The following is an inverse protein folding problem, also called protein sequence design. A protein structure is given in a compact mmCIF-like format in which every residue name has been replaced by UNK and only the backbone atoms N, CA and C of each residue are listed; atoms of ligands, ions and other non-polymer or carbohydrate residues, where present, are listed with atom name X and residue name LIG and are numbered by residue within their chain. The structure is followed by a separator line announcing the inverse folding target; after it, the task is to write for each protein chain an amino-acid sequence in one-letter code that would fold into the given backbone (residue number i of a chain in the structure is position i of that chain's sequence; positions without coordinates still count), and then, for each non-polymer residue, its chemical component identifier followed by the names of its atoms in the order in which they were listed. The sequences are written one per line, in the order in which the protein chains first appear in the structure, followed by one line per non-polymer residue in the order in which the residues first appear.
data_IF_650616345347
#
_entry.id   IF_650616345347
#
_cell.length_a   1.000
_cell.length_b   1.000
_cell.length_c   1.000
_cell.angle_alpha   90.00
_cell.angle_beta   90.00
_cell.angle_gamma   90.00
#
_symmetry.space_group_name_H-M   'P 1'
#
loop_
_entity.id
_entity.type
_entity.pdbx_description
1 polymer ?
#
# COMPACT_ATOMS: atom_id res chain seq x y z
N UNK A 1 36.75 -5.28 7.85
CA UNK A 1 35.53 -4.14 7.60
C UNK A 1 34.01 -4.93 7.09
N UNK A 2 33.30 -5.47 7.36
CA UNK A 2 32.60 -6.20 6.43
C UNK A 2 31.49 -5.38 6.38
N UNK A 3 31.31 -4.12 5.39
CA UNK A 3 30.23 -3.77 4.98
C UNK A 3 28.88 -5.07 4.45
N UNK A 4 27.95 -4.89 5.28
CA UNK A 4 26.74 -5.62 5.13
C UNK A 4 26.23 -5.55 3.58
N UNK A 5 26.53 -6.26 2.92
CA UNK A 5 26.28 -6.33 1.24
C UNK A 5 24.74 -6.78 0.94
N UNK A 6 24.17 -5.87 0.41
CA UNK A 6 23.10 -6.47 -0.32
C UNK A 6 23.09 -6.91 -0.76
N UNK A 7 21.66 -8.04 -0.96
CA UNK A 7 21.03 -9.07 -1.64
C UNK A 7 21.02 -8.47 -3.36
N UNK A 8 21.94 -9.51 -4.27
CA UNK A 8 21.72 -9.18 -5.35
C UNK A 8 20.10 -10.09 -5.75
N UNK A 9 20.02 -9.41 -6.49
CA UNK A 9 18.46 -9.73 -6.92
C UNK A 9 17.78 -9.80 -8.59
N UNK A 10 17.90 -10.93 -9.48
CA UNK A 10 17.91 -10.56 -10.64
C UNK A 10 16.46 -10.11 -11.10
N UNK A 11 16.58 -9.79 -12.17
CA UNK A 11 15.27 -8.87 -13.14
C UNK A 11 14.92 -9.29 -14.34
N UNK A 12 14.13 -9.23 -14.96
CA UNK A 12 13.98 -9.39 -15.99
C UNK A 12 13.73 -8.16 -16.68
N UNK A 13 13.78 -7.44 -18.35
CA UNK A 13 13.29 -6.48 -18.78
C UNK A 13 12.54 -6.78 -19.72
N UNK A 14 11.05 -6.40 -19.72
CA UNK A 14 10.00 -6.94 -20.31
C UNK A 14 9.00 -6.31 -20.86
N UNK A 15 8.91 -5.69 -22.12
CA UNK A 15 8.19 -4.51 -22.73
C UNK A 15 8.20 -3.27 -21.48
N UNK A 16 9.95 -2.68 -21.49
CA UNK A 16 10.24 -1.74 -20.90
C UNK A 16 10.18 -1.71 -19.35
N UNK A 17 9.29 -2.98 -19.07
CA UNK A 17 9.03 -2.90 -17.67
C UNK A 17 9.96 -3.87 -16.56
N UNK A 18 10.33 -3.48 -15.59
CA UNK A 18 11.24 -5.05 -14.75
C UNK A 18 9.91 -5.21 -13.92
N UNK A 19 10.73 -6.39 -14.09
CA UNK A 19 9.79 -8.01 -13.21
C UNK A 19 10.79 -8.67 -12.70
N UNK A 20 10.31 -9.18 -10.96
CA UNK A 20 11.11 -9.73 -9.99
C UNK A 20 10.30 -11.16 -10.47
N UNK A 21 11.20 -12.27 -10.27
CA UNK A 21 10.40 -13.79 -10.69
C UNK A 21 11.08 -14.65 -9.34
N UNK A 22 11.79 -13.90 -8.80
CA UNK A 22 12.41 -14.67 -7.49
C UNK A 22 11.35 -14.54 -5.74
N UNK A 23 10.48 -14.15 -6.28
CA UNK A 23 9.54 -13.61 -4.97
C UNK A 23 8.27 -14.89 -4.83
N UNK A 24 8.30 -15.39 -3.56
CA UNK A 24 7.64 -16.46 -3.28
C UNK A 24 6.60 -16.12 -2.24
N UNK A 25 5.12 -16.36 -2.27
CA UNK A 25 4.00 -16.50 -1.53
C UNK A 25 4.19 -17.69 -1.03
N UNK A 26 4.42 -17.69 0.93
CA UNK A 26 4.05 -19.08 1.68
C UNK A 26 3.25 -19.14 2.99
N UNK A 27 2.52 -20.04 2.92
CA UNK A 27 1.55 -20.06 3.73
C UNK A 27 2.28 -21.28 4.51
N UNK A 28 1.23 -22.14 5.29
CA UNK A 28 1.56 -22.94 6.14
C UNK A 28 1.88 -24.48 5.20
N UNK A 29 1.15 -24.93 4.02
CA UNK A 29 1.39 -25.51 3.42
C UNK A 29 2.30 -25.38 2.07
N UNK A 30 2.17 -24.97 1.26
CA UNK A 30 2.89 -24.28 0.08
C UNK A 30 3.86 -22.87 -0.01
N UNK A 31 4.27 -23.22 -1.10
CA UNK A 31 5.22 -21.91 -1.71
C UNK A 31 4.97 -21.69 -2.82
N UNK A 32 4.29 -20.63 -3.33
CA UNK A 32 4.30 -20.09 -4.68
C UNK A 32 5.01 -19.22 -5.02
N UNK A 33 5.88 -19.77 -6.40
CA UNK A 33 6.26 -18.71 -6.85
C UNK A 33 5.63 -17.73 -7.58
N UNK A 34 5.78 -16.30 -7.72
CA UNK A 34 5.22 -15.14 -8.44
C UNK A 34 6.13 -14.20 -9.49
N UNK A 35 5.82 -13.96 -10.80
CA UNK A 35 6.17 -13.20 -11.67
C UNK A 35 5.62 -11.50 -11.39
N UNK A 36 6.21 -10.73 -11.00
CA UNK A 36 5.73 -9.26 -10.60
C UNK A 36 6.49 -8.11 -11.78
N UNK A 37 5.62 -6.98 -11.87
CA UNK A 37 6.32 -5.75 -11.98
C UNK A 37 6.39 -5.19 -10.66
N UNK A 38 7.59 -4.57 -10.96
CA UNK A 38 8.79 -3.93 -9.89
C UNK A 38 8.11 -1.90 -10.14
N UNK A 39 7.18 -1.63 -9.63
CA UNK A 39 6.45 -0.38 -9.61
C UNK A 39 6.68 0.52 -8.44
N UNK A 40 7.59 1.33 -9.05
CA UNK A 40 7.49 2.65 -7.68
C UNK A 40 6.88 3.69 -7.76
N UNK A 41 5.94 3.45 -8.91
CA UNK A 41 4.56 4.08 -8.87
C UNK A 41 3.24 3.78 -8.53
N UNK A 42 3.55 2.79 -7.61
CA UNK A 42 2.37 1.79 -6.77
C UNK A 42 2.53 2.29 -5.35
N UNK A 43 1.50 2.49 -4.86
CA UNK A 43 1.93 2.68 -2.91
C UNK A 43 1.28 1.28 -2.45
N UNK A 44 0.89 0.03 -2.43
CA UNK A 44 0.91 -0.77 -2.10
C UNK A 44 2.14 -1.73 -1.62
N UNK A 45 1.92 -2.79 -1.12
CA UNK A 45 2.94 -3.46 -0.94
C UNK A 45 2.99 -4.38 -1.82
N UNK A 46 1.90 -5.18 -2.48
CA UNK A 46 1.53 -6.41 -3.29
C UNK A 46 0.08 -5.78 -4.01
N UNK A 47 0.10 -6.02 -5.38
CA UNK A 47 -1.18 -6.39 -6.19
C UNK A 47 -1.01 -7.62 -6.63
N UNK A 48 -2.00 -8.55 -6.57
CA UNK A 48 -1.90 -9.90 -7.60
C UNK A 48 -3.78 -9.80 -8.36
N UNK A 49 -3.13 -10.36 -9.17
CA UNK A 49 -4.36 -10.96 -10.26
C UNK A 49 -4.34 -11.96 -9.73
N UNK A 50 -5.70 -12.46 -8.66
CA UNK A 50 -6.25 -13.70 -8.28
C UNK A 50 -6.78 -14.52 -9.91
N UNK A 51 -7.12 -14.02 -11.02
CA UNK A 51 -7.91 -14.83 -11.45
C UNK A 51 -6.65 -15.26 -12.85
N UNK A 52 -5.13 -14.64 -12.74
CA UNK A 52 -4.31 -14.85 -13.51
C UNK A 52 -3.62 -16.41 -13.47
N UNK A 53 -4.38 -17.03 -12.02
CA UNK A 53 -2.89 -18.00 -11.57
C UNK A 53 -3.81 -19.01 -10.78
N UNK A 54 -4.90 -20.01 -11.05
CA UNK A 54 -5.07 -20.95 -9.71
C UNK A 54 -4.25 -21.29 -8.55
N UNK A 55 -3.44 -21.45 -8.43
CA UNK A 55 -2.35 -21.61 -7.23
C UNK A 55 -2.71 -20.56 -6.66
N UNK A 56 -2.66 -19.51 -6.91
CA UNK A 56 -2.39 -18.42 -5.88
C UNK A 56 -4.44 -17.98 -4.97
N UNK A 57 -4.25 -18.98 -4.02
CA UNK A 57 -5.23 -18.88 -3.05
C UNK A 57 -5.28 -17.36 -2.58
N UNK A 58 -6.71 -16.67 -2.34
CA UNK A 58 -6.70 -15.88 -1.64
C UNK A 58 -7.19 -16.17 -0.15
N UNK A 59 -6.84 -15.04 0.99
CA UNK A 59 -6.47 -15.25 2.11
C UNK A 59 -8.38 -14.98 2.47
N UNK A 60 -8.41 -15.90 3.46
CA UNK A 60 -9.67 -16.05 4.10
C UNK A 60 -10.26 -15.24 4.83
N UNK A 61 -9.79 -14.06 5.02
CA UNK A 61 -10.11 -12.91 5.38
C UNK A 61 -9.88 -11.29 4.28
N UNK A 62 -11.21 -11.13 4.17
CA UNK A 62 -11.00 -9.75 2.91
C UNK A 62 -11.53 -9.22 2.98
N UNK A 63 -11.58 -7.71 2.37
CA UNK A 63 -12.45 -6.64 2.92
C UNK A 63 -12.90 -6.14 1.58
N UNK A 64 -13.51 -4.93 0.92
CA UNK A 64 -13.68 -4.52 -0.09
C UNK A 64 -13.31 -3.05 0.33
N UNK A 65 -12.83 -2.65 -0.88
CA UNK A 65 -11.96 -1.45 -0.94
C UNK A 65 -11.50 -0.64 -1.99
N UNK A 66 -11.48 0.53 -2.14
CA UNK A 66 -10.98 1.21 -3.04
C UNK A 66 -9.40 1.27 -2.70
N UNK A 67 -8.77 0.59 -3.93
CA UNK A 67 -7.58 0.12 -3.90
C UNK A 67 -6.54 1.26 -4.41
N UNK A 68 -7.08 2.21 -5.05
CA UNK A 68 -6.52 3.60 -5.46
C UNK A 68 -7.15 4.07 -6.74
N UNK A 69 -6.31 4.41 -7.50
CA UNK A 69 -6.82 5.55 -8.42
C UNK A 69 -5.51 5.45 -9.94
N UNK A 70 -5.97 4.69 -11.11
CA UNK A 70 -5.12 4.81 -11.92
C UNK A 70 -5.44 5.70 -12.78
N UNK A 71 -4.77 5.72 -14.08
CA UNK A 71 -4.95 6.34 -14.99
C UNK A 71 -6.37 6.47 -15.74
N UNK A 72 -6.70 5.66 -15.27
CA UNK A 72 -8.56 5.18 -15.95
C UNK A 72 -9.17 5.39 -14.99
N UNK A 73 -8.65 5.86 -13.89
CA UNK A 73 -9.77 6.38 -12.73
C UNK A 73 -9.88 5.20 -12.09
N UNK A 74 -10.83 5.02 -10.82
CA UNK A 74 -10.98 4.25 -9.56
C UNK A 74 -10.52 2.88 -9.56
N UNK A 75 -9.74 2.29 -9.09
CA UNK A 75 -9.16 0.56 -8.91
C UNK A 75 -10.35 0.18 -7.97
N UNK A 76 -11.23 -0.52 -8.00
CA UNK A 76 -11.94 -1.60 -6.85
C UNK A 76 -11.15 -2.51 -6.87
N UNK A 77 -11.31 -3.31 -5.68
CA UNK A 77 -11.22 -4.84 -5.63
C UNK A 77 -11.29 -5.06 -4.29
N UNK A 78 -10.24 -5.98 -3.47
CA UNK A 78 -9.78 -6.40 -2.16
C UNK A 78 -9.01 -6.10 -1.79
N UNK A 79 -8.57 -5.85 0.00
CA UNK A 79 -7.32 -5.98 0.84
C UNK A 79 -8.35 -7.40 1.54
N UNK A 80 -6.55 -8.08 1.69
CA UNK A 80 -6.09 -9.24 2.65
C UNK A 80 -4.70 -9.21 3.52
N UNK A 81 -4.53 -10.11 4.29
CA UNK A 81 -3.28 -10.32 4.34
C UNK A 81 -2.40 -11.39 3.37
N UNK A 82 -1.39 -11.29 3.23
CA UNK A 82 -0.46 -12.52 3.27
C UNK A 82 0.07 -13.00 3.94
N UNK A 83 0.58 -14.30 4.22
CA UNK A 83 1.02 -14.81 5.71
C UNK A 83 2.18 -14.44 5.47
N UNK A 84 3.01 -14.80 4.37
CA UNK A 84 4.74 -14.23 4.26
C UNK A 84 5.08 -13.87 2.86
N UNK A 85 6.09 -13.36 2.55
CA UNK A 85 6.22 -13.20 1.64
C UNK A 85 7.93 -13.30 1.21
N UNK A 86 8.28 -14.14 0.41
CA UNK A 86 9.76 -14.08 0.61
C UNK A 86 10.58 -13.92 -0.81
N UNK A 87 12.04 -13.25 -0.60
CA UNK A 87 12.87 -12.78 -1.56
C UNK A 87 14.13 -12.97 -1.42
N UNK A 88 15.32 -13.81 -2.01
CA UNK A 88 16.09 -14.09 -1.75
C UNK A 88 16.35 -14.80 -0.06
N UNK A 89 17.41 -13.89 0.50
CA UNK A 89 17.05 -14.33 2.47
C UNK A 89 16.52 -13.80 2.99
N UNK A 90 15.64 -12.48 2.31
CA UNK A 90 14.63 -11.42 3.17
C UNK A 90 13.11 -12.25 2.97
N UNK A 91 12.42 -12.23 4.47
CA UNK A 91 10.85 -12.96 4.50
C UNK A 91 10.64 -11.36 5.49
N UNK A 92 9.88 -11.24 4.51
CA UNK A 92 8.09 -10.39 5.17
C UNK A 92 7.07 -11.08 5.60
N UNK A 93 6.21 -10.72 6.60
CA UNK A 93 5.23 -11.28 7.44
C UNK A 93 4.14 -10.46 7.08
N UNK A 94 2.90 -11.16 7.41
CA UNK A 94 1.84 -10.64 7.34
C UNK A 94 1.36 -9.16 6.66
N UNK A 95 1.92 -9.33 4.98
CA UNK A 95 1.72 -7.92 4.42
C UNK A 95 -0.18 -7.96 3.68
N UNK A 96 -0.16 -6.16 3.85
CA UNK A 96 -1.41 -6.29 3.49
C UNK A 96 -1.24 -6.07 1.83
N UNK A 97 -2.15 -7.19 0.94
CA UNK A 97 -1.90 -7.73 -0.51
C UNK A 97 -3.54 -7.10 -0.71
N UNK A 98 -3.12 -6.42 -2.39
CA UNK A 98 -4.60 -6.27 -2.78
C UNK A 98 -4.67 -7.17 -4.04
N UNK A 99 -6.04 -7.35 -4.40
CA UNK A 99 -6.75 -8.05 -5.32
C UNK A 99 -8.03 -7.12 -6.23
N UNK A 100 -7.10 -6.60 -7.27
CA UNK A 100 -8.06 -5.83 -7.72
C UNK A 100 -9.52 -7.04 -8.73
N UNK A 101 -10.05 -5.63 -9.34
CA UNK A 101 -10.98 -6.60 -9.77
C UNK A 101 -10.86 -6.93 -11.06
N UNK A 102 -11.16 -8.09 -12.06
CA UNK A 102 -10.52 -8.53 -13.26
C UNK A 102 -10.54 -7.36 -14.21
N UNK A 103 -11.84 -6.25 -14.15
CA UNK A 103 -11.89 -5.20 -15.22
C UNK A 103 -10.82 -4.10 -14.98
N UNK A 104 -10.54 -4.07 -14.14
CA UNK A 104 -9.57 -2.79 -13.68
C UNK A 104 -7.84 -3.25 -13.86
N UNK A 105 -7.98 -4.96 -14.53
CA UNK A 105 -6.94 -4.85 -14.76
C UNK A 105 -6.18 -5.29 -15.96
N UNK A 106 -7.41 -5.92 -16.86
CA UNK A 106 -6.87 -6.29 -18.42
C UNK A 106 -6.66 -5.59 -19.23
N UNK A 107 -6.42 -3.81 -18.56
CA UNK A 107 -5.65 -3.00 -19.62
C UNK A 107 -3.92 -3.34 -19.51
N UNK A 108 -3.77 -4.21 -18.46
CA UNK A 108 -2.20 -4.01 -18.09
C UNK A 108 -1.31 -5.22 -18.38
N UNK A 109 -2.31 -6.00 -18.99
CA UNK A 109 -1.50 -7.56 -19.34
C UNK A 109 -1.25 -8.22 -20.68
N UNK A 110 -0.46 -7.61 -22.03
CA UNK A 110 -0.55 -7.64 -22.86
C UNK A 110 0.67 -9.19 -23.66
N UNK A 111 0.59 -10.04 -22.78
CA UNK A 111 1.83 -11.21 -22.71
C UNK A 111 0.98 -12.55 -22.79
N UNK A 112 0.71 -13.42 -23.65
CA UNK A 112 0.15 -14.63 -23.39
C UNK A 112 1.13 -15.57 -23.04
N UNK A 113 2.38 -15.37 -22.84
CA UNK A 113 3.27 -16.84 -22.79
C UNK A 113 3.92 -16.80 -21.31
N UNK A 114 3.81 -15.78 -20.81
CA UNK A 114 4.48 -15.70 -18.85
C UNK A 114 3.30 -14.65 -18.32
N UNK A 115 2.36 -15.57 -17.40
CA UNK A 115 1.17 -14.40 -17.16
C UNK A 115 2.08 -13.71 -15.99
N UNK A 116 2.11 -12.34 -15.95
CA UNK A 116 2.04 -11.59 -14.73
C UNK A 116 1.52 -11.82 -13.61
N UNK A 117 1.91 -12.15 -12.56
CA UNK A 117 0.59 -12.72 -11.49
C UNK A 117 0.06 -11.02 -10.49
N UNK A 118 0.76 -10.04 -10.98
CA UNK A 118 0.77 -8.63 -10.06
C UNK A 118 1.73 -7.80 -10.37
N UNK A 119 1.79 -6.55 -8.99
CA UNK A 119 3.18 -5.92 -8.99
C UNK A 119 3.43 -5.57 -7.24
N UNK A 120 4.81 -5.51 -7.11
CA UNK A 120 4.91 -5.30 -5.97
C UNK A 120 5.10 -3.11 -5.89
N UNK A 121 4.94 -2.86 -4.88
CA UNK A 121 5.00 -1.36 -4.86
C UNK A 121 6.20 -0.43 -3.53
N UNK A 122 5.91 0.69 -3.49
CA UNK A 122 6.52 1.62 -2.62
C UNK A 122 6.62 1.27 -1.07
N UNK A 123 5.45 0.74 -0.77
CA UNK A 123 5.34 -0.04 0.44
C UNK A 123 6.16 -1.53 1.24
N UNK A 124 6.30 -2.10 0.21
CA UNK A 124 7.21 -2.94 -0.17
C UNK A 124 8.65 -2.37 -0.29
N UNK A 125 9.06 -1.73 -1.19
CA UNK A 125 10.24 -1.07 -1.27
C UNK A 125 10.76 -0.28 -0.44
N UNK A 126 9.80 0.22 0.74
CA UNK A 126 10.51 1.12 1.67
C UNK A 126 11.46 0.05 2.58
N UNK A 127 11.18 -1.03 2.39
CA UNK A 127 11.75 -2.22 4.23
C UNK A 127 12.89 -1.88 2.94
N UNK A 128 13.57 -1.26 2.04
CA UNK A 128 15.00 -1.91 1.62
C UNK A 128 15.51 -0.51 1.28
N UNK A 129 17.17 -0.21 0.82
CA UNK A 129 17.53 0.41 0.34
C UNK A 129 17.83 -0.35 -0.90
N UNK A 130 17.31 0.18 -2.75
CA UNK A 130 17.13 -0.45 -3.68
C UNK A 130 18.13 0.62 -4.04
N UNK A 131 18.97 -0.16 -5.10
CA UNK A 131 19.42 -0.36 -6.17
C UNK A 131 19.14 -0.64 -7.59
N UNK A 132 19.52 -0.19 -8.38
CA UNK A 132 19.10 -0.64 -9.86
C UNK A 132 20.57 -0.66 -10.76
N UNK A 133 20.18 -1.97 -11.63
CA UNK A 133 21.40 -1.41 -12.57
C UNK A 133 20.33 -2.18 -13.78
N UNK A 134 19.49 -1.80 -14.31
CA UNK A 134 18.72 -1.79 -15.36
C UNK A 134 19.46 -2.53 -16.61
N UNK A 135 20.94 -2.32 -17.14
CA UNK A 135 22.08 -2.91 -18.04
C UNK A 135 21.74 -4.06 -17.89
N UNK A 136 22.47 -4.28 -16.80
CA UNK A 136 23.49 -5.99 -16.02
C UNK A 136 21.80 -6.65 -15.49
N UNK A 137 20.35 -6.17 -15.50
CA UNK A 137 19.42 -7.10 -15.46
C UNK A 137 19.26 -7.47 -13.87
N UNK A 138 19.59 -6.15 -12.73
CA UNK A 138 19.62 -6.72 -11.36
C UNK A 138 19.15 -5.87 -10.25
N UNK A 139 18.74 -6.03 -9.34
CA UNK A 139 18.84 -5.27 -8.02
C UNK A 139 19.11 -5.64 -7.34
N UNK A 140 20.19 -4.39 -6.09
CA UNK A 140 20.62 -4.56 -4.75
C UNK A 140 20.08 -4.58 -3.85
N UNK A 141 18.57 -5.46 -2.76
CA UNK A 141 17.93 -4.84 -1.70
C UNK A 141 19.43 -5.27 -0.43
N UNK A 142 18.82 -4.00 0.57
CA UNK A 142 19.64 -4.02 1.32
C UNK A 142 18.58 -3.05 2.51
N UNK A 143 18.25 -4.28 4.05
CA UNK A 143 17.44 -3.60 4.46
C UNK A 143 18.19 -3.69 5.86
N UNK A 144 17.64 -2.54 6.63
CA UNK A 144 17.63 -3.09 8.41
C UNK A 144 16.57 -4.17 8.73
N UNK A 145 16.75 -4.63 10.11
CA UNK A 145 16.10 -5.40 10.86
C UNK A 145 15.03 -4.47 11.28
N UNK A 146 15.10 -3.12 11.38
CA UNK A 146 14.02 -2.27 11.96
C UNK A 146 13.11 -2.45 11.15
N UNK A 147 13.16 -1.80 9.79
CA UNK A 147 12.71 -2.37 9.13
C UNK A 147 11.65 -3.46 8.44
N UNK A 148 12.14 -4.43 8.22
CA UNK A 148 11.81 -5.57 7.83
C UNK A 148 10.46 -6.13 9.21
N UNK A 149 10.67 -5.79 10.70
CA UNK A 149 9.76 -5.67 11.68
C UNK A 149 8.50 -4.37 11.40
N UNK A 150 8.84 -3.80 10.58
CA UNK A 150 7.77 -2.48 10.43
C UNK A 150 5.87 -3.17 10.10
N UNK A 151 5.15 -3.09 10.81
CA UNK A 151 4.05 -3.51 10.21
C UNK A 151 3.40 -3.03 8.71
N UNK A 152 2.92 -4.15 8.45
CA UNK A 152 2.07 -3.42 6.86
C UNK A 152 0.78 -3.04 7.32
N UNK A 153 0.10 -1.89 7.15
CA UNK A 153 -0.84 -1.62 7.75
C UNK A 153 -2.13 -0.81 6.64
N UNK A 154 -3.05 -0.87 6.72
CA UNK A 154 -3.95 -0.10 5.64
C UNK A 154 -4.62 1.13 7.30
N UNK A 155 -4.82 1.96 5.91
CA UNK A 155 -5.49 3.30 6.75
C UNK A 155 -6.45 2.91 7.55
N UNK A 156 -6.67 3.03 9.40
CA UNK A 156 -7.39 2.75 10.24
C UNK A 156 -8.61 3.84 10.60
N UNK A 157 -8.52 4.75 9.48
CA UNK A 157 -9.58 5.94 9.57
C UNK A 157 -10.52 5.64 8.93
N UNK A 158 -10.72 4.90 7.83
CA UNK A 158 -11.66 5.09 6.95
C UNK A 158 -11.69 6.43 6.14
N UNK A 159 -10.98 7.29 6.23
CA UNK A 159 -11.08 8.28 5.29
C UNK A 159 -10.10 8.36 4.32
N UNK A 160 -10.21 9.16 2.77
CA UNK A 160 -9.71 9.59 2.46
C UNK A 160 -9.26 11.00 2.26
N UNK A 161 -8.43 11.32 1.92
CA UNK A 161 -7.60 13.08 1.94
C UNK A 161 -7.29 13.41 0.67
N UNK A 162 -7.62 14.24 -0.39
CA UNK A 162 -7.27 14.79 -1.23
C UNK A 162 -5.32 16.26 -0.83
N UNK A 163 -5.19 15.92 -1.17
CA UNK A 163 -3.97 17.57 -1.72
C UNK A 163 -4.73 18.23 -2.17
N UNK A 164 -4.72 19.56 -1.89
CA UNK A 164 -4.73 20.68 -3.15
C UNK A 164 -4.13 22.21 -2.43
N UNK A 165 -4.19 22.89 -3.41
CA UNK A 165 -3.62 24.24 -3.37
C UNK A 165 -2.72 24.18 -4.05
N UNK A 166 -1.62 24.82 -4.52
CA UNK A 166 -0.59 25.16 -5.32
C UNK A 166 0.78 24.47 -4.66
N UNK A 167 0.55 24.35 -3.42
CA UNK A 167 1.54 23.43 -2.54
C UNK A 167 0.86 22.08 -1.83
N UNK A 168 0.01 21.77 -2.64
CA UNK A 168 -0.50 20.38 -2.32
C UNK A 168 -0.27 20.45 -0.30
N UNK A 169 -1.03 21.38 0.25
CA UNK A 169 -1.02 21.30 1.44
C UNK A 169 -1.89 21.93 2.60
N UNK A 170 -3.37 21.79 1.59
CA UNK A 170 -4.78 21.78 1.80
C UNK A 170 -5.02 20.29 1.68
N UNK A 171 -5.64 19.83 2.83
CA UNK A 171 -6.39 18.66 2.71
C UNK A 171 -7.48 18.65 2.89
N UNK A 172 -8.21 18.11 1.89
CA UNK A 172 -10.23 17.87 1.65
C UNK A 172 -9.86 16.03 2.22
N UNK A 173 -11.22 15.92 2.76
CA UNK A 173 -11.89 14.50 3.40
C UNK A 173 -12.60 14.60 1.51
N UNK A 174 -12.14 13.67 0.74
CA UNK A 174 -12.63 12.83 -0.26
C UNK A 174 -13.76 12.35 -0.45
N UNK A 175 -13.52 10.84 0.94
CA UNK A 175 -14.39 9.72 0.96
C UNK A 175 -14.33 9.68 2.60
N UNK A 176 -15.29 9.05 2.87
CA UNK A 176 -16.09 8.48 3.71
C UNK A 176 -16.35 6.96 3.99
N UNK A 177 -15.95 6.05 4.88
CA UNK A 177 -16.24 4.51 4.32
C UNK A 177 -17.16 4.20 5.29
N UNK A 178 -18.14 3.78 5.16
CA UNK A 178 -19.58 3.50 5.97
C UNK A 178 -19.16 2.32 7.00
N UNK A 179 -19.61 2.98 8.27
CA UNK A 179 -19.45 2.35 9.63
C UNK A 179 -17.40 2.46 10.06
N UNK A 180 -17.23 3.60 9.12
CA UNK A 180 -15.54 3.77 9.85
C UNK A 180 -15.47 4.74 11.12
N UNK A 181 -14.21 4.76 11.61
CA UNK A 181 -14.09 5.39 12.78
C UNK A 181 -13.97 6.72 12.35
N UNK A 182 -13.97 7.61 11.06
CA UNK A 182 -14.16 8.70 10.69
C UNK A 182 -15.70 8.93 10.74
N UNK A 183 -16.51 8.49 10.23
CA UNK A 183 -18.04 8.31 9.85
C UNK A 183 -18.48 8.09 11.70
N UNK A 184 -18.32 7.05 12.48
CA UNK A 184 -18.48 7.30 14.21
C UNK A 184 -18.05 8.58 14.80
N UNK A 185 -17.19 9.31 14.17
CA UNK A 185 -16.27 10.54 14.81
C UNK A 185 -17.39 11.97 14.32
N UNK A 186 -18.01 11.58 13.22
CA UNK A 186 -18.82 12.67 12.53
C UNK A 186 -18.14 13.03 11.68
N UNK A 187 -17.24 12.58 10.97
CA UNK A 187 -15.70 13.58 9.76
C UNK A 187 -17.25 13.26 8.31
N UNK A 188 -17.42 14.32 7.38
CA UNK A 188 -17.79 14.39 6.37
C UNK A 188 -17.10 14.13 5.59
N UNK A 189 -17.16 13.66 3.71
CA UNK A 189 -16.97 14.53 2.84
C UNK A 189 -16.68 15.92 2.43
N UNK A 190 -16.03 16.85 2.63
CA UNK A 190 -15.71 17.94 1.94
C UNK A 190 -15.27 18.60 3.43
N UNK A 191 -15.26 17.93 4.43
CA UNK A 191 -14.49 18.45 5.33
C UNK A 191 -13.02 19.18 5.08
N UNK A 192 -12.62 19.80 4.98
CA UNK A 192 -10.99 20.49 5.44
C UNK A 192 -10.15 20.46 6.48
N UNK A 193 -9.31 19.70 6.55
CA UNK A 193 -8.69 19.32 7.63
C UNK A 193 -7.79 20.53 8.15
N UNK A 194 -7.78 21.32 9.18
CA UNK A 194 -6.95 22.07 9.84
C UNK A 194 -5.88 21.63 10.61
N UNK A 195 -6.02 20.95 11.81
CA UNK A 195 -5.44 20.57 12.45
C UNK A 195 -5.87 19.06 12.81
N UNK A 196 -4.21 17.88 13.11
CA UNK A 196 -4.39 16.77 12.72
C UNK A 196 -3.66 17.14 14.61
N UNK A 197 -4.14 16.45 15.80
CA UNK A 197 -3.77 16.51 17.13
C UNK A 197 -2.68 17.83 17.69
N UNK A 198 -1.84 18.03 17.34
CA UNK A 198 -1.22 19.15 17.80
C UNK A 198 -0.04 19.64 16.86
N UNK A 199 -0.58 18.96 14.94
CA UNK A 199 0.13 19.88 13.92
C UNK A 199 -1.12 20.55 13.26
N UNK A 200 -0.75 21.27 13.10
CA UNK A 200 -1.11 22.00 11.14
C UNK A 200 -1.04 21.20 10.01
N UNK A 201 -2.09 21.44 9.37
CA UNK A 201 -2.17 20.73 7.95
C UNK A 201 -1.21 21.05 7.31
N UNK A 202 -1.19 22.47 7.01
CA UNK A 202 0.55 23.20 6.77
C UNK A 202 1.64 23.11 6.66
N UNK A 203 2.13 22.28 7.84
CA UNK A 203 3.02 21.53 8.61
C UNK A 203 3.42 19.79 8.17
N UNK A 204 2.55 19.33 8.16
CA UNK A 204 2.30 18.00 7.80
C UNK A 204 2.03 17.55 6.21
N UNK A 205 2.78 17.02 5.75
CA UNK A 205 3.28 16.00 4.99
C UNK A 205 1.81 14.81 4.74
N UNK A 206 1.23 14.94 3.73
CA UNK A 206 0.31 13.75 3.28
C UNK A 206 0.84 12.63 3.58
N UNK A 207 1.77 11.99 2.96
CA UNK A 207 2.78 10.74 3.54
C UNK A 207 2.60 10.73 5.18
N UNK A 208 3.23 11.78 6.04
CA UNK A 208 2.88 11.46 7.58
C UNK A 208 1.10 11.45 7.96
N UNK A 209 0.91 12.39 7.41
CA UNK A 209 -1.02 12.46 8.01
C UNK A 209 -1.43 10.09 7.49
N UNK A 210 -1.23 9.77 6.19
CA UNK A 210 -0.99 8.51 6.17
C UNK A 210 -0.70 7.26 7.26
N UNK A 211 0.63 7.84 7.82
CA UNK A 211 1.60 7.30 8.94
C UNK A 211 0.80 7.07 10.50
N UNK A 212 0.44 8.15 10.24
CA UNK A 212 -0.59 8.77 11.69
C UNK A 212 -1.98 7.71 11.67
N UNK A 213 -2.01 7.71 10.06
CA UNK A 213 -3.59 6.59 10.14
C UNK A 213 -3.67 5.42 10.04
N UNK A 214 -2.12 4.69 10.46
CA UNK A 214 -1.29 3.34 10.29
C UNK A 214 -0.71 3.18 11.58
N UNK A 215 -1.01 4.13 12.70
CA UNK A 215 0.13 4.33 14.27
C UNK A 215 -0.98 2.92 14.66
N UNK A 216 -1.86 1.89 14.44
CA UNK A 216 -2.58 1.27 15.43
C UNK A 216 -3.73 0.74 16.18
N UNK A 217 -4.08 0.15 16.37
CA UNK A 217 -5.90 -0.11 16.62
C UNK A 217 -5.69 0.54 18.39
N UNK A 218 -7.05 1.30 18.57
CA UNK A 218 -7.45 1.67 19.83
C UNK A 218 -6.54 2.93 20.07
N UNK A 219 -5.55 3.74 19.16
CA UNK A 219 -4.62 4.96 19.07
C UNK A 219 -5.72 6.04 18.82
N UNK A 220 -5.92 7.17 19.96
CA UNK A 220 -6.92 7.93 19.34
C UNK A 220 -6.25 9.34 18.59
N UNK A 221 -7.13 9.86 17.72
CA UNK A 221 -6.40 10.91 17.23
C UNK A 221 -7.34 12.17 16.85
N UNK A 222 -6.90 13.61 17.48
CA UNK A 222 -7.44 14.78 17.32
C UNK A 222 -7.45 15.04 16.14
N UNK A 223 -8.83 15.78 16.01
CA UNK A 223 -9.24 16.73 14.26
C UNK A 223 -9.75 18.09 14.48
N UNK A 224 -8.62 18.89 14.40
CA UNK A 224 -9.75 20.03 14.09
C UNK A 224 -10.40 20.52 12.42
N UNK A 225 -11.37 20.02 11.88
CA UNK A 225 -11.72 20.58 10.35
C UNK A 225 -12.71 21.37 10.40
N UNK A 226 -12.43 21.97 9.42
CA UNK A 226 -13.45 23.38 8.90
C UNK A 226 -15.08 22.93 7.81
N UNK A 227 -16.21 22.64 8.55
CA UNK A 227 -17.11 22.20 7.21
C UNK A 227 -18.12 23.68 7.08
N UNK A 228 -17.82 24.23 5.85
CA UNK A 228 -18.54 25.64 5.71
C UNK A 228 -17.75 26.59 6.73
N UNK A 229 -18.33 26.85 7.44
CA UNK A 229 -18.19 28.22 7.61
C UNK A 229 -17.99 28.01 9.59
N UNK A 230 -18.21 26.60 9.72
CA UNK A 230 -18.34 26.21 11.27
C UNK A 230 -16.69 25.25 11.53
N UNK A 231 -16.04 25.59 12.56
CA UNK A 231 -14.99 24.46 13.18
C UNK A 231 -15.87 23.31 13.81
N UNK A 232 -15.61 21.93 13.40
CA UNK A 232 -15.71 20.87 14.20
C UNK A 232 -14.05 20.40 14.75
N UNK A 233 -14.39 20.55 16.15
CA UNK A 233 -13.35 19.46 16.97
C UNK A 233 -13.68 18.02 17.09
N UNK A 234 -13.24 16.76 16.67
CA UNK A 234 -13.95 15.22 16.76
C UNK A 234 -12.40 14.59 17.48
N UNK A 235 -12.78 13.43 17.95
CA UNK A 235 -11.49 12.44 18.49
C UNK A 235 -12.24 11.08 17.42
N UNK A 236 -11.33 10.83 16.96
CA UNK A 236 -11.85 9.30 16.05
C UNK A 236 -10.42 8.42 17.00
N UNK A 237 -10.95 6.75 17.37
CA UNK A 237 -9.99 5.89 17.62
C UNK A 237 -9.64 4.71 16.51
N UNK A 238 -8.38 5.16 16.25
CA UNK A 238 -8.04 3.78 14.93
C UNK A 238 -8.72 2.54 15.24
N UNK A 239 -9.14 1.51 13.98
CA UNK A 239 -9.61 0.23 13.98
C UNK A 239 -8.61 -0.30 12.45
N UNK A 240 -8.27 -1.41 13.17
CA UNK A 240 -7.69 -1.95 12.16
C UNK A 240 -8.88 -3.01 11.48
N UNK A 241 -8.87 -3.01 9.81
CA UNK A 241 -9.88 -3.43 8.77
C UNK A 241 -10.02 -4.85 8.85
N UNK A 242 -8.72 -4.94 8.21
CA UNK A 242 -7.59 -5.96 8.06
C UNK A 242 -6.46 -6.57 8.54
#
# INVERSE_FOLDING_TARGET
MNYLIGEKIPISIEDKKPYINTLELVDSVTSVPIKVVLDTGAGHALSLDASANSKIKLPNKLINAQLGRGLSGIINGKLGRIQKLKIGKYTLQNLVASFPDSNSYKVITNTMTNPRHGNIGCEFLRRFRVTFNYRDQYIVLKASNKNLKEPFEHNMTGMELAAKGQNYNEYLIERIEANSPAEDAGLQEGDKLLFVNNKSSHDISISELYKLFQKGEGKPLNFVVKRGNNLIVTTLTLKRAI
#
